data_IF_351326490222
#
_entry.id   IF_351326490222
#
_cell.length_a   1.000
_cell.length_b   1.000
_cell.length_c   1.000
_cell.angle_alpha   90.00
_cell.angle_beta   90.00
_cell.angle_gamma   90.00
#
_symmetry.space_group_name_H-M   'P 1'
#
loop_
_entity.id
_entity.type
_entity.pdbx_description
1 polymer ?
#
# COMPACT_ATOMS: atom_id res chain seq x y z
N UNK A 1 25.20 14.41 -10.84
CA UNK A 1 26.02 13.12 -10.36
C UNK A 1 24.26 12.04 -11.10
N UNK A 2 23.55 12.52 -12.18
CA UNK A 2 22.65 11.39 -12.59
C UNK A 2 22.65 10.42 -12.41
N UNK A 3 21.85 9.46 -11.47
CA UNK A 3 21.57 7.62 -11.22
C UNK A 3 22.03 7.67 -12.74
N UNK A 4 22.54 6.29 -12.64
CA UNK A 4 22.69 5.65 -13.83
C UNK A 4 21.30 4.31 -13.52
N UNK A 5 20.52 4.22 -14.99
CA UNK A 5 19.51 2.97 -15.02
C UNK A 5 19.45 1.11 -14.42
N UNK A 6 21.00 1.31 -14.18
CA UNK A 6 21.84 0.24 -13.00
C UNK A 6 21.36 0.31 -11.99
N UNK A 7 21.39 1.23 -11.07
CA UNK A 7 21.03 1.83 -9.47
C UNK A 7 20.00 1.63 -9.57
N UNK A 8 18.67 1.41 -10.44
CA UNK A 8 17.40 0.65 -10.18
C UNK A 8 17.12 0.03 -10.21
N UNK A 9 17.39 -1.06 -8.77
CA UNK A 9 17.10 -2.58 -8.97
C UNK A 9 16.41 -2.57 -8.00
N UNK A 10 15.32 -2.46 -8.14
CA UNK A 10 14.02 -2.61 -7.46
C UNK A 10 13.06 -3.12 -7.97
N UNK A 11 12.33 -3.35 -6.84
CA UNK A 11 11.00 -4.37 -7.65
C UNK A 11 10.42 -3.63 -8.31
N UNK A 12 9.90 -4.15 -9.79
CA UNK A 12 8.99 -3.64 -10.56
C UNK A 12 7.72 -2.71 -10.14
N UNK A 13 7.52 -1.32 -10.37
CA UNK A 13 6.64 -0.09 -10.11
C UNK A 13 5.63 -0.36 -10.94
N UNK A 14 3.87 -1.47 -10.03
CA UNK A 14 2.99 -1.95 -11.28
C UNK A 14 1.88 -0.04 -10.92
N UNK A 15 1.84 0.22 -11.96
CA UNK A 15 0.91 1.78 -11.90
C UNK A 15 -0.21 1.24 -12.65
N UNK A 16 -1.29 2.42 -12.76
CA UNK A 16 -2.14 2.78 -13.50
C UNK A 16 -1.67 3.47 -14.70
N UNK A 17 -2.56 3.34 -15.76
CA UNK A 17 -1.96 3.89 -17.30
C UNK A 17 -1.97 5.60 -16.99
N UNK A 18 -2.18 6.00 -16.15
CA UNK A 18 -1.68 7.64 -15.98
C UNK A 18 -0.64 8.15 -16.60
N UNK A 19 -0.93 9.11 -17.71
CA UNK A 19 0.38 9.72 -18.02
C UNK A 19 1.14 10.50 -17.46
N UNK A 20 1.07 10.89 -16.55
CA UNK A 20 1.70 11.64 -15.25
C UNK A 20 3.33 10.34 -14.77
N UNK A 21 2.71 9.01 -14.54
CA UNK A 21 3.80 8.33 -14.20
C UNK A 21 4.96 7.87 -15.14
N UNK A 22 4.70 8.11 -16.36
CA UNK A 22 5.39 7.41 -17.53
C UNK A 22 6.74 8.91 -17.75
N UNK A 23 6.49 9.95 -16.51
CA UNK A 23 7.28 11.01 -16.96
C UNK A 23 7.81 10.65 -15.42
N UNK A 24 7.82 10.15 -14.35
CA UNK A 24 8.13 10.17 -13.28
C UNK A 24 9.39 8.39 -13.04
N UNK A 25 8.76 7.67 -13.68
CA UNK A 25 8.50 6.02 -13.65
C UNK A 25 9.46 5.57 -14.98
N UNK A 26 11.05 5.39 -14.77
CA UNK A 26 11.82 4.98 -15.89
C UNK A 26 11.05 3.74 -16.34
N UNK A 27 11.26 3.03 -17.61
CA UNK A 27 10.49 2.71 -18.34
C UNK A 27 10.61 0.90 -18.25
N UNK A 28 11.96 0.91 -17.36
CA UNK A 28 12.46 -0.17 -17.33
C UNK A 28 12.18 -0.86 -16.30
N UNK A 29 11.56 -0.35 -15.10
CA UNK A 29 10.65 -0.74 -14.41
C UNK A 29 9.77 -0.24 -14.05
N UNK A 30 9.15 0.05 -15.03
CA UNK A 30 7.03 0.56 -15.23
C UNK A 30 6.63 -0.64 -16.14
N UNK A 31 5.72 -1.54 -15.09
CA UNK A 31 4.59 -2.49 -15.76
C UNK A 31 3.35 -1.42 -15.46
N UNK A 32 2.34 -1.87 -16.47
CA UNK A 32 0.86 -1.48 -16.43
C UNK A 32 0.31 -1.99 -16.62
N UNK A 33 -0.75 -2.62 -16.21
CA UNK A 33 -2.03 -3.78 -16.03
C UNK A 33 -2.84 -3.30 -15.95
N UNK A 34 -4.17 -3.67 -16.29
CA UNK A 34 -5.66 -2.82 -15.95
C UNK A 34 -6.22 -3.57 -14.80
N UNK A 35 -5.30 -4.72 -13.82
CA UNK A 35 -5.76 -5.40 -12.88
C UNK A 35 -5.07 -5.74 -11.57
N UNK A 36 -3.81 -5.10 -12.14
CA UNK A 36 -2.57 -5.49 -11.25
C UNK A 36 -2.96 -4.83 -9.38
N UNK A 37 -3.45 -3.52 -9.42
CA UNK A 37 -3.83 -2.62 -8.23
C UNK A 37 -5.10 -2.82 -7.58
N UNK A 38 -5.70 -4.28 -7.94
CA UNK A 38 -6.91 -4.34 -7.84
C UNK A 38 -6.89 -4.52 -5.77
N UNK A 39 -5.53 -5.83 -5.57
CA UNK A 39 -5.80 -6.01 -4.24
C UNK A 39 -5.71 -4.55 -3.46
N UNK A 40 -4.82 -3.69 -3.90
CA UNK A 40 -4.66 -2.96 -2.65
C UNK A 40 -5.43 -2.02 -2.71
N UNK A 41 -6.71 -1.54 -3.65
CA UNK A 41 -7.77 -1.08 -4.04
C UNK A 41 -8.77 -1.51 -2.91
N UNK A 42 -8.66 -2.90 -3.06
CA UNK A 42 -9.65 -3.28 -2.49
C UNK A 42 -9.50 -3.83 -0.77
N UNK A 43 -7.60 -3.49 -0.46
CA UNK A 43 -7.46 -3.30 0.90
C UNK A 43 -7.51 -2.07 1.51
N UNK A 44 -7.42 -1.23 0.67
CA UNK A 44 -7.39 0.36 0.88
C UNK A 44 -9.56 0.49 1.45
N UNK A 45 -10.25 -0.11 0.63
CA UNK A 45 -12.00 -0.04 0.56
C UNK A 45 -11.78 -0.77 2.47
N UNK A 46 -11.66 -2.49 2.92
CA UNK A 46 -11.85 -3.02 3.99
C UNK A 46 -11.14 -1.75 5.24
N UNK A 47 -9.92 -1.48 5.02
CA UNK A 47 -9.27 -0.26 6.02
C UNK A 47 -10.50 1.21 6.19
N UNK A 48 -10.63 1.46 5.48
CA UNK A 48 -11.99 2.44 4.96
C UNK A 48 -13.33 2.22 6.03
N UNK A 49 -13.67 0.94 5.91
CA UNK A 49 -14.87 0.01 6.11
C UNK A 49 -14.58 0.42 7.49
N UNK A 50 -13.54 -0.58 7.97
CA UNK A 50 -13.33 -0.70 9.55
C UNK A 50 -13.23 0.50 10.37
N UNK A 51 -12.42 1.38 10.01
CA UNK A 51 -11.92 3.00 10.57
C UNK A 51 -13.15 3.82 11.16
N UNK A 52 -13.96 3.32 9.94
CA UNK A 52 -15.95 3.77 9.86
C UNK A 52 -16.00 3.61 10.74
N UNK A 53 -16.46 1.67 11.33
CA UNK A 53 -17.08 0.95 12.43
C UNK A 53 -16.73 1.53 12.97
N UNK A 54 -15.20 1.31 13.63
CA UNK A 54 -14.85 1.37 14.71
C UNK A 54 -15.24 3.06 15.54
N UNK A 55 -15.20 3.92 14.34
CA UNK A 55 -15.76 5.47 14.70
C UNK A 55 -17.11 5.43 15.22
N UNK A 56 -18.15 4.74 14.62
CA UNK A 56 -19.59 5.01 15.00
C UNK A 56 -19.56 3.49 16.54
N UNK A 57 -18.76 2.15 17.00
CA UNK A 57 -19.12 2.26 18.08
C UNK A 57 -18.00 2.75 18.76
N UNK A 58 -16.78 3.38 18.75
CA UNK A 58 -16.70 4.39 20.12
C UNK A 58 -17.21 5.71 19.91
N UNK A 59 -18.28 6.15 19.09
CA UNK A 59 -19.04 7.27 19.14
C UNK A 59 -17.69 8.55 18.54
N UNK A 60 -17.26 8.28 18.28
CA UNK A 60 -15.78 9.04 17.86
C UNK A 60 -14.59 9.05 18.60
N UNK A 61 -14.62 8.40 19.62
CA UNK A 61 -13.53 8.58 20.60
C UNK A 61 -13.40 6.95 20.93
N UNK A 62 -12.11 6.54 20.85
CA UNK A 62 -11.38 5.40 21.91
C UNK A 62 -11.32 5.74 23.38
N UNK A 63 -12.16 4.72 23.94
CA UNK A 63 -11.26 5.13 25.38
C UNK A 63 -10.22 4.65 25.73
N UNK A 64 -9.26 4.37 25.14
CA UNK A 64 -7.91 3.06 25.07
C UNK A 64 -7.33 3.92 23.87
N UNK A 65 -6.28 4.63 23.94
CA UNK A 65 -4.97 4.48 22.95
C UNK A 65 -4.41 3.66 22.50
N UNK A 66 -4.49 2.30 23.51
CA UNK A 66 -3.17 1.47 22.85
C UNK A 66 -4.24 0.59 22.37
N UNK A 67 -5.12 0.57 22.34
CA UNK A 67 -6.40 -0.16 21.86
C UNK A 67 -6.34 0.06 20.32
N UNK A 68 -6.65 1.57 20.14
CA UNK A 68 -6.66 2.19 19.09
C UNK A 68 -5.73 1.78 18.33
N UNK A 69 -4.28 1.93 18.80
CA UNK A 69 -3.02 1.83 17.87
C UNK A 69 -3.06 0.30 17.82
N UNK A 70 -3.26 -0.73 18.60
CA UNK A 70 -3.43 -2.34 18.10
C UNK A 70 -3.64 -2.62 17.10
N UNK A 71 -5.21 -1.86 16.65
CA UNK A 71 -6.19 -2.39 15.63
C UNK A 71 -5.40 -1.61 14.33
N UNK A 72 -4.92 -0.46 14.85
CA UNK A 72 -4.27 0.18 13.24
C UNK A 72 -2.86 -0.91 13.27
N UNK A 73 -2.10 -1.21 14.29
CA UNK A 73 -0.73 -2.20 14.23
C UNK A 73 -1.08 -3.26 13.05
N UNK A 74 -2.43 -4.32 13.85
CA UNK A 74 -2.87 -5.21 12.93
C UNK A 74 -3.29 -5.21 11.21
N UNK A 75 -3.68 -4.13 10.89
CA UNK A 75 -4.02 -3.87 9.84
C UNK A 75 -3.06 -3.15 8.90
N UNK A 76 -1.77 -2.54 8.95
CA UNK A 76 -0.82 -2.07 8.36
C UNK A 76 0.65 -3.37 8.37
N UNK A 77 0.88 -3.49 9.59
CA UNK A 77 2.04 -4.18 9.78
C UNK A 77 1.92 -6.04 10.32
N UNK A 78 0.55 -6.36 10.45
CA UNK A 78 0.82 -7.85 10.53
C UNK A 78 0.44 -8.93 9.24
N UNK A 79 0.67 -8.06 8.22
CA UNK A 79 1.02 -8.81 6.57
C UNK A 79 2.22 -8.96 6.14
N UNK A 80 3.09 -7.77 7.11
CA UNK A 80 4.83 -8.38 7.02
C UNK A 80 5.68 -9.30 7.03
N UNK A 81 4.57 -10.60 7.68
CA UNK A 81 5.59 -11.54 7.83
C UNK A 81 5.74 -12.69 6.64
N UNK A 82 5.41 -12.35 5.40
CA UNK A 82 6.23 -13.23 4.43
C UNK A 82 6.31 -12.15 3.03
N UNK A 83 7.74 -12.07 2.93
CA UNK A 83 8.46 -11.25 1.61
C UNK A 83 10.07 -12.09 1.79
N UNK A 84 10.42 -12.67 2.56
CA UNK A 84 12.08 -13.05 2.41
C UNK A 84 11.89 -15.02 1.75
N UNK A 85 11.16 -15.03 1.06
CA UNK A 85 11.45 -15.95 -0.53
C UNK A 85 10.54 -16.00 -1.27
N UNK A 86 11.22 -15.39 -2.07
CA UNK A 86 10.90 -15.64 -3.57
C UNK A 86 12.15 -16.16 -4.42
N UNK A 87 12.95 -17.42 -4.51
CA UNK A 87 13.79 -17.61 -5.53
C UNK A 87 13.20 -17.13 -6.83
#
# INVERSE_FOLDING_TARGET
>A
MARTASDLKGDGVYTDKLPTYRALIPSVQHSTFSKCTNHIERKHLTVRCHVKRLNRRTLGFSRSVSMLQAVMKIYFWANDKCQSNRH
#
